data_IF_217425723767
#
_entry.id   IF_217425723767
#
_cell.length_a   1.000
_cell.length_b   1.000
_cell.length_c   1.000
_cell.angle_alpha   90.00
_cell.angle_beta   90.00
_cell.angle_gamma   90.00
#
_symmetry.space_group_name_H-M   'P 1'
#
loop_
_entity.id
_entity.type
_entity.pdbx_description
1 polymer ?
#
# COMPACT_ATOMS: atom_id res chain seq x y z
N UNK A 1 5.51 -32.73 20.69
CA UNK A 1 4.27 -33.05 20.64
C UNK A 1 3.76 -31.88 18.99
N UNK A 2 3.59 -32.77 18.08
CA UNK A 2 4.22 -31.82 16.99
C UNK A 2 3.32 -30.44 16.93
N UNK A 3 3.27 -29.66 16.48
CA UNK A 3 2.61 -28.12 15.80
C UNK A 3 1.72 -28.55 14.32
N UNK A 4 1.39 -29.33 14.64
CA UNK A 4 1.00 -30.06 13.13
C UNK A 4 0.04 -29.25 12.37
N UNK A 5 -0.12 -27.69 12.49
CA UNK A 5 -1.25 -27.06 11.60
C UNK A 5 -1.25 -25.54 11.69
N UNK A 6 -1.45 -25.37 10.55
CA UNK A 6 -1.28 -23.45 10.40
C UNK A 6 -2.83 -22.75 10.93
N UNK A 7 -3.67 -24.13 10.84
CA UNK A 7 -5.26 -23.94 11.51
C UNK A 7 -5.14 -23.39 12.76
N UNK A 8 -4.07 -24.30 13.88
CA UNK A 8 -4.22 -24.17 14.79
C UNK A 8 -4.05 -23.17 15.73
N UNK A 9 -2.74 -22.36 14.62
CA UNK A 9 -2.51 -21.08 14.97
C UNK A 9 -3.36 -20.12 14.53
N UNK A 10 -4.42 -20.22 13.92
CA UNK A 10 -5.42 -19.03 13.54
C UNK A 10 -6.57 -19.71 14.39
N UNK A 11 -6.76 -20.57 14.34
CA UNK A 11 -8.17 -21.32 15.72
C UNK A 11 -7.25 -21.71 17.25
N UNK A 12 -6.22 -20.65 17.40
CA UNK A 12 -5.80 -20.64 19.02
C UNK A 12 -6.77 -20.37 19.93
N UNK A 13 -7.69 -21.16 20.27
CA UNK A 13 -8.45 -21.22 21.31
C UNK A 13 -9.30 -19.44 21.28
N UNK A 14 -9.70 -18.85 20.17
CA UNK A 14 -10.40 -17.96 19.95
C UNK A 14 -9.81 -16.41 19.99
N UNK A 15 -8.17 -16.37 20.11
CA UNK A 15 -7.37 -15.31 19.92
C UNK A 15 -6.69 -14.75 18.50
N UNK A 16 -6.80 -15.67 17.76
CA UNK A 16 -6.20 -15.78 16.72
C UNK A 16 -7.42 -14.27 15.11
N UNK A 17 -8.26 -13.92 16.10
CA UNK A 17 -9.40 -13.45 15.05
C UNK A 17 -8.36 -12.15 15.90
N UNK A 18 -8.02 -12.03 17.13
CA UNK A 18 -7.56 -10.13 17.28
C UNK A 18 -6.08 -10.10 16.57
N UNK A 19 -5.71 -11.33 16.70
CA UNK A 19 -4.09 -10.84 15.71
C UNK A 19 -4.12 -10.71 14.50
N UNK A 20 -4.85 -10.96 13.97
CA UNK A 20 -5.34 -11.13 12.36
C UNK A 20 -5.99 -9.56 12.15
N UNK A 21 -6.63 -9.37 13.25
CA UNK A 21 -7.93 -8.39 12.87
C UNK A 21 -6.67 -7.30 12.92
N UNK A 22 -5.86 -6.96 14.11
CA UNK A 22 -4.72 -6.01 14.21
C UNK A 22 -3.91 -5.43 12.88
N UNK A 23 -3.16 -7.13 12.40
CA UNK A 23 -2.42 -6.92 11.47
C UNK A 23 -3.62 -6.14 9.73
N UNK A 24 -4.64 -7.12 9.73
CA UNK A 24 -5.13 -6.55 8.86
C UNK A 24 -5.36 -4.73 9.12
N UNK A 25 -5.91 -4.47 10.01
CA UNK A 25 -6.13 -2.93 10.16
C UNK A 25 -4.80 -2.04 10.02
N UNK A 26 -3.73 -2.65 10.33
CA UNK A 26 -2.12 -2.00 10.50
C UNK A 26 -2.45 -2.08 8.36
N UNK A 27 -2.54 -2.76 7.79
CA UNK A 27 -2.52 -3.02 6.57
C UNK A 27 -2.89 -2.11 5.68
N UNK A 28 -4.30 -2.28 6.15
CA UNK A 28 -5.34 -0.89 5.39
C UNK A 28 -4.75 0.35 5.57
N UNK A 29 -4.21 0.61 7.19
CA UNK A 29 -3.64 1.57 7.43
C UNK A 29 -2.07 2.21 6.47
N UNK A 30 -1.45 1.36 6.14
CA UNK A 30 -0.26 1.13 5.25
C UNK A 30 -1.16 1.76 4.33
N UNK A 31 -2.08 0.80 3.48
CA UNK A 31 -2.30 0.70 1.96
C UNK A 31 -2.99 2.19 1.83
N UNK A 32 -3.85 2.73 2.54
CA UNK A 32 -4.44 3.78 2.51
C UNK A 32 -3.77 4.89 2.53
N UNK A 33 -2.41 4.83 3.16
CA UNK A 33 -1.45 6.03 3.06
C UNK A 33 -0.71 5.76 1.45
N UNK A 34 0.08 4.87 1.19
CA UNK A 34 0.26 4.42 -0.15
C UNK A 34 -0.25 4.77 -1.15
N UNK A 35 -1.85 4.76 -1.02
CA UNK A 35 -2.95 5.01 -2.02
C UNK A 35 -2.65 6.46 -2.07
N UNK A 36 -2.82 7.06 -1.10
CA UNK A 36 -3.13 8.70 -0.60
C UNK A 36 -1.48 9.39 -1.20
N UNK A 37 -0.62 9.16 -1.38
CA UNK A 37 0.96 9.24 -1.70
C UNK A 37 0.91 9.35 -3.26
N UNK A 38 0.08 8.09 -3.86
CA UNK A 38 0.34 7.30 -5.08
C UNK A 38 -0.54 8.59 -6.07
N UNK A 39 -1.95 9.16 -5.20
CA UNK A 39 -2.39 10.24 -6.03
C UNK A 39 -1.91 11.04 -6.44
N UNK A 40 -1.51 11.54 -4.76
CA UNK A 40 -0.47 12.90 -5.10
C UNK A 40 0.67 13.43 -5.81
N UNK A 41 1.21 11.70 -6.14
CA UNK A 41 2.70 11.92 -6.92
C UNK A 41 1.55 11.65 -8.32
N UNK A 42 0.92 10.96 -9.07
CA UNK A 42 0.28 11.26 -9.74
C UNK A 42 -0.24 13.06 -10.51
N UNK A 43 -0.46 13.41 -9.72
CA UNK A 43 -0.85 14.96 -9.58
C UNK A 43 0.14 15.73 -9.64
N UNK A 44 1.46 15.39 -9.23
CA UNK A 44 2.50 16.23 -9.42
C UNK A 44 3.34 15.46 -10.49
N UNK A 45 3.32 14.08 -10.89
CA UNK A 45 3.86 14.16 -12.56
C UNK A 45 3.27 14.58 -13.57
N UNK A 46 2.29 15.01 -13.45
CA UNK A 46 1.07 15.68 -14.19
C UNK A 46 1.53 17.21 -14.55
N UNK A 47 1.67 17.89 -13.56
CA UNK A 47 2.56 19.27 -13.45
C UNK A 47 3.65 19.15 -13.92
N UNK A 48 4.62 18.15 -13.92
CA UNK A 48 5.90 18.13 -14.01
C UNK A 48 5.62 17.96 -15.99
N UNK A 49 4.94 16.94 -16.21
CA UNK A 49 4.68 16.60 -17.77
C UNK A 49 4.00 18.10 -18.29
N UNK A 50 3.44 18.78 -17.86
CA UNK A 50 3.12 20.11 -18.43
C UNK A 50 3.67 20.98 -18.90
N UNK A 51 4.86 21.07 -17.71
CA UNK A 51 5.83 22.32 -17.82
C UNK A 51 7.07 22.02 -18.88
N UNK A 52 7.56 20.40 -18.79
CA UNK A 52 8.59 19.80 -19.34
C UNK A 52 7.47 19.75 -20.95
N UNK A 53 6.27 20.21 -21.92
CA UNK A 53 6.35 20.83 -22.75
C UNK A 53 7.13 21.27 -23.17
N UNK A 54 7.31 20.93 -24.76
CA UNK A 54 9.32 20.94 -24.85
C UNK A 54 9.54 22.59 -24.73
N UNK A 55 10.72 22.47 -24.39
CA UNK A 55 11.56 23.56 -24.87
C UNK A 55 12.77 22.83 -25.50
N UNK A 56 12.28 21.87 -26.53
CA UNK A 56 12.60 21.56 -27.87
C UNK A 56 12.56 21.83 -29.26
N UNK A 57 11.38 22.67 -28.93
CA UNK A 57 10.99 23.88 -30.58
C UNK A 57 11.70 24.62 -30.66
N UNK A 58 12.87 25.13 -30.35
CA UNK A 58 13.77 26.05 -30.16
C UNK A 58 15.12 25.71 -31.08
N UNK A 59 15.39 24.55 -31.33
CA UNK A 59 16.63 24.41 -32.19
C UNK A 59 15.94 23.43 -33.39
N UNK A 60 15.87 23.60 -34.28
CA UNK A 60 15.53 23.50 -36.37
C UNK A 60 15.36 24.91 -37.20
#
# INVERSE_FOLDING_TARGET
MNWTSWSDFISMGGYGYYVWGSYLISFICIAGEIILVSNRKRTLLKQISLTKAPIKQERK
#
